data_IF_839843749037
#
_entry.id   IF_839843749037
#
_cell.length_a   1.000
_cell.length_b   1.000
_cell.length_c   1.000
_cell.angle_alpha   90.00
_cell.angle_beta   90.00
_cell.angle_gamma   90.00
#
_symmetry.space_group_name_H-M   'P 1'
#
loop_
_entity.id
_entity.type
_entity.pdbx_description
1 polymer ?
#
# COMPACT_ATOMS: atom_id res chain seq x y z
N UNK A 1 4.61 2.10 13.66
CA UNK A 1 5.43 1.71 12.72
C UNK A 1 5.47 2.17 11.29
N UNK A 2 7.03 2.00 10.67
CA UNK A 2 6.89 2.49 9.33
C UNK A 2 7.01 1.19 8.68
N UNK A 3 5.78 1.09 7.89
CA UNK A 3 5.27 0.06 6.72
C UNK A 3 6.36 -0.54 5.10
N UNK A 4 6.93 0.79 5.13
CA UNK A 4 8.08 0.86 4.50
C UNK A 4 9.54 -0.22 4.67
N UNK A 5 9.93 0.20 5.69
CA UNK A 5 11.17 0.17 6.55
C UNK A 5 11.43 -1.06 7.81
N UNK A 6 10.00 -1.04 7.89
CA UNK A 6 9.50 -1.50 9.50
C UNK A 6 10.52 -1.11 10.92
N UNK A 7 10.67 0.54 10.37
CA UNK A 7 11.38 1.17 11.72
C UNK A 7 10.05 1.25 12.83
N UNK A 8 10.47 1.27 14.07
CA UNK A 8 9.79 1.44 15.23
C UNK A 8 10.27 2.71 15.66
N UNK A 9 9.13 3.92 15.28
CA UNK A 9 9.40 5.39 14.92
C UNK A 9 8.42 5.43 16.72
N UNK A 10 9.56 6.84 16.98
CA UNK A 10 8.93 7.63 18.61
C UNK A 10 7.61 7.91 17.91
N UNK A 11 6.93 7.83 19.35
CA UNK A 11 5.61 8.91 19.37
C UNK A 11 5.83 10.53 18.76
N UNK A 12 6.92 11.02 19.78
CA UNK A 12 7.34 12.74 19.22
C UNK A 12 8.64 12.26 18.13
N UNK A 13 7.75 12.50 17.44
CA UNK A 13 9.21 13.11 16.02
C UNK A 13 9.26 14.39 16.03
N UNK A 14 10.52 14.76 15.97
CA UNK A 14 10.48 16.34 15.77
C UNK A 14 10.74 16.52 14.17
N UNK A 15 10.69 15.66 13.13
CA UNK A 15 10.90 15.89 11.92
C UNK A 15 9.51 16.30 11.13
N UNK A 16 8.29 15.43 12.24
CA UNK A 16 7.10 15.74 11.79
C UNK A 16 6.69 14.11 11.29
N UNK A 17 5.83 14.17 10.59
CA UNK A 17 4.51 12.97 10.47
C UNK A 17 5.13 11.67 9.20
N UNK A 18 6.49 11.53 9.10
CA UNK A 18 7.51 10.82 8.52
C UNK A 18 8.40 9.76 9.28
N UNK A 19 8.72 8.74 8.99
CA UNK A 19 9.95 7.90 9.50
C UNK A 19 11.37 8.57 9.75
N UNK A 20 11.84 8.21 10.67
CA UNK A 20 13.02 9.07 11.30
C UNK A 20 13.99 7.91 10.26
N UNK A 21 13.89 6.89 10.13
CA UNK A 21 14.53 6.41 8.84
C UNK A 21 14.60 6.40 7.34
N UNK A 22 13.57 5.78 6.98
CA UNK A 22 13.29 5.72 5.20
C UNK A 22 12.84 7.32 5.04
N UNK A 23 12.45 8.35 5.78
CA UNK A 23 11.18 9.82 5.64
C UNK A 23 10.41 9.51 4.80
N UNK A 24 9.60 8.19 4.87
CA UNK A 24 8.33 7.70 4.65
C UNK A 24 7.40 8.65 4.98
N UNK A 25 6.28 9.70 4.74
CA UNK A 25 5.49 10.07 4.98
C UNK A 25 4.61 9.04 5.91
N UNK A 26 3.63 9.44 6.77
CA UNK A 26 2.97 8.35 7.55
C UNK A 26 1.54 8.90 7.11
N UNK A 27 0.64 7.75 6.63
CA UNK A 27 -0.92 7.56 6.08
C UNK A 27 -1.31 7.44 7.04
N UNK A 28 -2.29 8.21 7.79
CA UNK A 28 -3.31 8.21 8.46
C UNK A 28 -5.11 7.73 8.62
N UNK A 29 -5.16 6.92 9.19
CA UNK A 29 -6.45 6.98 9.36
C UNK A 29 -7.20 8.10 9.75
N UNK A 30 -8.20 8.85 8.89
CA UNK A 30 -8.80 10.24 9.26
C UNK A 30 -9.76 10.32 10.95
N UNK A 31 -10.21 8.90 10.93
CA UNK A 31 -11.13 8.73 12.58
C UNK A 31 -10.12 8.42 13.38
N UNK A 32 -9.06 7.39 13.55
CA UNK A 32 -8.67 6.66 14.29
C UNK A 32 -6.93 7.09 14.64
N UNK A 33 -6.48 8.10 13.42
CA UNK A 33 -5.04 8.36 13.79
C UNK A 33 -3.94 7.06 14.10
N UNK A 34 -4.68 6.14 13.64
CA UNK A 34 -3.39 5.02 13.50
C UNK A 34 -2.79 4.97 12.06
N UNK A 35 -1.82 4.49 11.84
CA UNK A 35 -1.09 4.78 10.56
C UNK A 35 -1.62 3.31 9.72
N UNK A 36 -1.61 4.17 8.29
CA UNK A 36 -2.46 2.84 7.34
C UNK A 36 -0.98 2.44 6.96
N UNK A 37 -1.39 1.01 6.37
CA UNK A 37 0.10 -0.38 5.73
C UNK A 37 0.13 0.61 4.14
N UNK A 38 -0.21 1.76 3.62
CA UNK A 38 -0.13 2.46 2.79
C UNK A 38 1.38 3.17 2.56
N UNK A 39 1.45 2.68 1.34
CA UNK A 39 2.93 3.88 0.74
C UNK A 39 2.21 4.24 -0.51
N UNK A 40 2.83 5.90 -1.01
CA UNK A 40 2.00 6.44 -2.10
C UNK A 40 3.64 5.84 -2.54
N UNK A 41 2.94 5.58 -4.78
CA UNK A 41 4.16 5.62 -5.15
C UNK A 41 3.26 6.54 -6.57
N UNK A 42 4.60 6.83 -7.70
CA UNK A 42 4.62 7.54 -8.51
C UNK A 42 4.31 6.73 -9.57
N UNK A 43 4.38 7.35 -10.95
CA UNK A 43 3.60 6.84 -12.16
C UNK A 43 5.75 7.11 -12.92
N UNK A 44 6.08 6.00 -13.65
CA UNK A 44 7.50 6.29 -14.59
C UNK A 44 6.59 7.61 -15.58
N UNK A 45 7.71 8.13 -16.54
CA UNK A 45 7.71 8.94 -17.55
C UNK A 45 7.29 8.67 -18.02
N UNK A 46 5.59 9.71 -19.40
CA UNK A 46 5.39 8.74 -20.03
C UNK A 46 4.20 8.26 -20.03
N UNK A 47 3.49 7.72 -18.59
CA UNK A 47 2.41 6.60 -18.19
C UNK A 47 1.66 7.70 -17.62
N UNK A 48 0.25 7.92 -18.85
CA UNK A 48 -0.78 8.78 -17.98
C UNK A 48 -1.93 8.32 -17.01
N UNK A 49 -2.59 9.10 -16.78
CA UNK A 49 -3.52 8.46 -15.14
C UNK A 49 -4.70 7.73 -15.70
N UNK A 50 -4.89 7.61 -16.78
CA UNK A 50 -6.08 6.90 -17.54
C UNK A 50 -5.40 5.40 -17.63
N UNK A 51 -3.89 5.30 -18.27
CA UNK A 51 -3.50 4.31 -18.96
C UNK A 51 -2.49 3.50 -18.09
N UNK A 52 -2.57 4.09 -16.48
CA UNK A 52 -2.07 3.80 -14.88
C UNK A 52 -3.49 2.81 -14.19
N UNK A 53 -4.42 3.21 -14.55
CA UNK A 53 -5.60 2.68 -14.23
C UNK A 53 -6.23 1.74 -15.37
N UNK A 54 -5.89 1.55 -16.45
CA UNK A 54 -6.14 0.45 -17.15
C UNK A 54 -5.10 -0.94 -16.89
N UNK A 55 -3.91 -0.53 -16.31
CA UNK A 55 -2.94 -1.65 -16.60
C UNK A 55 -3.32 -1.94 -15.09
N UNK A 56 -3.33 -1.17 -14.04
CA UNK A 56 -4.35 -1.95 -12.62
C UNK A 56 -5.23 -3.07 -13.14
N UNK A 57 -6.05 -2.22 -13.57
CA UNK A 57 -7.53 -2.97 -13.73
C UNK A 57 -7.25 -4.28 -14.22
N UNK A 58 -6.40 -4.36 -15.31
CA UNK A 58 -6.15 -5.96 -15.88
C UNK A 58 -6.12 -6.61 -14.82
N UNK A 59 -7.18 -7.70 -14.28
CA UNK A 59 -6.22 -8.62 -13.88
C UNK A 59 -5.97 -9.78 -14.16
N UNK A 60 -4.79 -10.09 -14.17
CA UNK A 60 -3.65 -11.33 -14.71
C UNK A 60 -3.54 -12.02 -13.35
N UNK A 61 -4.30 -13.30 -13.78
CA UNK A 61 -4.66 -14.49 -12.94
C UNK A 61 -2.66 -15.02 -11.86
N UNK A 62 -2.64 -14.48 -11.14
CA UNK A 62 -1.61 -15.09 -10.38
C UNK A 62 -1.47 -16.45 -10.39
N UNK A 63 -0.67 -17.26 -11.33
CA UNK A 63 -0.07 -17.97 -10.78
C UNK A 63 -0.04 -18.67 -9.50
N UNK A 64 -0.51 -19.41 -8.61
CA UNK A 64 0.05 -19.55 -7.01
C UNK A 64 1.21 -20.56 -7.79
N UNK A 65 2.70 -20.33 -7.17
CA UNK A 65 3.58 -21.04 -7.39
C UNK A 65 3.58 -21.57 -6.41
N UNK A 66 2.74 -22.93 -6.18
CA UNK A 66 3.01 -23.51 -4.88
C UNK A 66 4.60 -23.47 -4.61
N UNK A 67 4.80 -23.16 -3.27
CA UNK A 67 6.07 -23.17 -2.41
C UNK A 67 5.96 -24.68 -1.95
N UNK A 68 7.38 -25.22 -2.94
CA UNK A 68 7.58 -26.80 -2.44
C UNK A 68 8.33 -26.38 -1.43
N UNK A 69 7.63 -26.76 -0.51
CA UNK A 69 7.83 -27.26 1.18
C UNK A 69 8.55 -28.74 1.52
N UNK A 70 9.94 -28.86 1.56
CA UNK A 70 10.24 -30.16 1.45
C UNK A 70 10.94 -30.18 2.86
N UNK A 71 10.27 -30.68 3.62
CA UNK A 71 10.86 -31.12 5.52
C UNK A 71 11.69 -32.35 5.22
N UNK A 72 13.14 -32.79 5.19
CA UNK A 72 13.78 -33.32 5.84
C UNK A 72 13.82 -33.70 6.90
N UNK A 73 13.63 -35.24 7.31
CA UNK A 73 13.30 -36.05 9.34
C UNK A 73 14.88 -36.58 8.81
N UNK A 74 15.88 -36.89 9.44
CA UNK A 74 17.16 -37.42 9.27
C UNK A 74 16.77 -37.81 11.22
N UNK A 75 16.80 -39.19 10.90
CA UNK A 75 16.75 -39.98 12.51
C UNK A 75 15.99 -39.53 13.47
N UNK A 76 16.65 -38.16 14.48
CA UNK A 76 16.11 -37.52 15.49
C UNK A 76 16.16 -36.04 15.36
N UNK A 77 16.58 -35.71 13.81
CA UNK A 77 16.50 -34.02 13.60
C UNK A 77 15.85 -33.54 12.45
N UNK A 78 15.00 -33.28 12.54
CA UNK A 78 13.91 -32.20 11.81
C UNK A 78 14.28 -30.88 11.57
N UNK A 79 15.51 -30.82 9.93
CA UNK A 79 15.80 -29.88 9.60
C UNK A 79 14.97 -29.16 8.68
N UNK A 80 14.46 -27.78 9.12
CA UNK A 80 14.08 -26.98 7.96
C UNK A 80 14.86 -26.48 7.14
N UNK A 81 15.21 -26.43 5.85
CA UNK A 81 16.08 -25.70 4.92
C UNK A 81 15.29 -25.41 4.06
N UNK A 82 14.60 -23.71 4.45
CA UNK A 82 14.57 -22.45 3.40
C UNK A 82 15.54 -22.40 2.38
N UNK A 83 15.12 -22.98 1.12
CA UNK A 83 16.23 -22.56 -0.02
C UNK A 83 15.68 -21.41 -0.12
N UNK A 84 15.96 -20.35 0.13
CA UNK A 84 16.14 -19.08 -0.08
C UNK A 84 16.55 -18.54 -1.70
N UNK A 85 16.37 -19.21 -2.67
CA UNK A 85 17.26 -18.75 -3.62
C UNK A 85 16.71 -17.38 -4.36
N UNK A 86 17.72 -16.88 -4.78
CA UNK A 86 17.70 -15.88 -5.14
C UNK A 86 16.66 -15.19 -6.34
N UNK A 87 15.75 -16.14 -6.28
CA UNK A 87 14.61 -16.70 -7.09
C UNK A 87 13.61 -16.91 -6.10
N UNK A 88 13.22 -16.23 -5.17
CA UNK A 88 11.89 -16.10 -5.11
C UNK A 88 11.24 -14.66 -5.15
N UNK A 89 10.52 -14.96 -6.34
CA UNK A 89 9.92 -13.76 -6.73
C UNK A 89 8.48 -13.19 -6.04
N UNK A 90 8.54 -13.57 -5.03
CA UNK A 90 7.36 -13.70 -3.73
C UNK A 90 7.39 -12.36 -3.28
N UNK A 91 8.64 -11.61 -3.43
CA UNK A 91 8.53 -10.05 -3.60
C UNK A 91 8.15 -9.89 -4.19
N UNK A 92 6.76 -9.08 -4.63
CA UNK A 92 6.29 -8.11 -5.73
C UNK A 92 7.30 -7.47 -6.21
N UNK A 93 7.34 -6.89 -7.44
CA UNK A 93 7.94 -5.92 -7.95
C UNK A 93 8.18 -4.82 -7.53
N UNK A 94 6.95 -4.46 -6.65
CA UNK A 94 6.81 -3.42 -6.20
C UNK A 94 7.85 -3.22 -4.57
N UNK A 95 7.69 -4.50 -3.72
CA UNK A 95 7.91 -5.01 -2.60
C UNK A 95 9.26 -4.96 -2.71
N UNK A 96 9.87 -5.12 -3.74
CA UNK A 96 11.76 -5.35 -4.19
C UNK A 96 12.00 -3.99 -4.43
N UNK A 97 11.16 -2.91 -4.88
CA UNK A 97 11.52 -1.52 -4.98
C UNK A 97 11.70 -0.65 -3.70
N UNK A 98 11.10 -1.06 -2.74
CA UNK A 98 10.95 -0.80 -1.77
C UNK A 98 12.12 -0.84 -0.70
N UNK A 99 12.54 -2.13 -0.81
CA UNK A 99 14.03 -2.92 -0.25
C UNK A 99 14.81 -1.88 -0.10
N UNK A 100 15.32 -1.97 -2.05
CA UNK A 100 16.26 -1.21 -2.63
C UNK A 100 16.75 0.09 -1.74
N UNK A 101 15.77 0.89 -1.53
CA UNK A 101 15.65 2.16 -1.10
C UNK A 101 15.94 2.86 0.26
N UNK A 102 16.08 1.78 1.11
CA UNK A 102 16.17 2.72 2.50
C UNK A 102 17.17 2.57 3.13
N UNK A 103 18.14 2.81 2.73
CA UNK A 103 19.35 3.79 2.84
C UNK A 103 19.79 5.07 2.97
N UNK A 104 18.87 6.03 3.05
CA UNK A 104 18.94 7.39 2.86
C UNK A 104 18.83 8.13 3.74
N UNK A 105 19.53 9.27 3.76
CA UNK A 105 18.88 10.64 4.76
C UNK A 105 17.86 11.73 4.13
N UNK A 106 17.30 10.97 2.67
CA UNK A 106 16.66 12.02 1.68
C UNK A 106 15.42 10.61 1.72
N UNK A 107 13.92 11.16 1.18
CA UNK A 107 12.80 10.28 1.20
C UNK A 107 13.23 10.39 -0.35
N UNK A 108 13.17 9.34 -0.95
CA UNK A 108 13.18 8.93 -2.18
C UNK A 108 11.60 7.94 -2.59
N UNK A 109 11.07 8.59 -3.68
CA UNK A 109 9.82 8.15 -3.49
C UNK A 109 9.81 7.16 -5.05
N UNK A 110 9.04 6.36 -4.55
CA UNK A 110 8.57 4.95 -5.38
C UNK A 110 8.19 5.26 -6.74
N UNK A 111 9.19 5.25 -7.84
CA UNK A 111 8.30 4.69 -9.08
C UNK A 111 8.23 4.19 -9.83
N UNK A 112 6.84 3.44 -10.11
CA UNK A 112 5.92 2.34 -10.79
C UNK A 112 5.91 2.62 -12.33
N UNK A 113 6.57 1.32 -12.82
CA UNK A 113 6.57 1.37 -14.68
C UNK A 113 5.96 0.43 -14.95
N UNK A 114 5.36 0.44 -16.27
CA UNK A 114 3.87 -0.17 -16.44
C UNK A 114 3.83 -1.75 -16.26
N UNK A 115 5.34 -2.39 -16.18
CA UNK A 115 5.16 -4.25 -15.65
C UNK A 115 4.93 -4.12 -13.99
N UNK A 116 5.41 -3.13 -13.20
CA UNK A 116 4.99 -3.08 -12.12
C UNK A 116 3.59 -3.16 -11.87
N UNK A 117 2.79 -1.80 -13.03
CA UNK A 117 1.24 -1.93 -12.59
C UNK A 117 0.56 -2.98 -12.87
N UNK A 118 1.02 -4.16 -13.93
CA UNK A 118 0.35 -5.03 -14.51
C UNK A 118 0.56 -6.39 -13.28
N UNK A 119 1.24 -6.38 -12.48
CA UNK A 119 1.56 -6.92 -11.06
C UNK A 119 0.93 -6.36 -10.17
N UNK A 120 0.49 -5.60 -9.86
CA UNK A 120 -0.67 -4.80 -8.88
C UNK A 120 -2.09 -5.20 -8.91
N UNK A 121 -2.32 -5.92 -8.24
CA UNK A 121 -3.92 -5.78 -7.65
C UNK A 121 -4.62 -5.17 -7.70
N UNK A 122 -5.46 -4.35 -8.10
CA UNK A 122 -7.02 -3.73 -8.08
C UNK A 122 -7.40 -3.40 -7.18
N UNK A 123 -7.28 -3.89 -6.30
CA UNK A 123 -8.02 -4.23 -4.55
C UNK A 123 -6.90 -3.86 -3.93
N UNK A 124 -5.60 -3.83 -3.86
CA UNK A 124 -4.55 -3.02 -3.15
C UNK A 124 -3.92 -1.99 -3.22
N UNK A 125 -4.61 -1.29 -4.46
CA UNK A 125 -4.67 -0.03 -4.81
C UNK A 125 -5.73 0.94 -4.91
N UNK A 126 -5.27 2.29 -3.60
CA UNK A 126 -6.44 3.40 -4.00
C UNK A 126 -5.58 4.49 -4.90
N UNK A 127 -6.57 5.03 -5.37
CA UNK A 127 -6.46 5.92 -6.60
C UNK A 127 -7.47 7.18 -6.04
N UNK A 128 -6.43 8.65 -5.64
CA UNK A 128 -7.11 9.84 -5.68
C UNK A 128 -7.58 10.31 -6.89
N UNK A 129 -8.23 10.51 -7.80
CA UNK A 129 -8.83 11.12 -8.83
C UNK A 129 -9.05 12.73 -8.46
N UNK A 130 -8.09 13.37 -8.05
CA UNK A 130 -8.59 14.66 -8.28
C UNK A 130 -8.72 15.47 -9.54
N UNK A 131 -9.90 16.55 -9.42
CA UNK A 131 -10.09 17.18 -10.36
C UNK A 131 -9.20 17.82 -11.31
N UNK A 132 -8.56 18.11 -12.45
CA UNK A 132 -7.77 19.23 -13.30
C UNK A 132 -8.08 20.30 -12.68
N UNK A 133 -6.71 20.73 -12.41
CA UNK A 133 -5.39 20.59 -12.79
C UNK A 133 -4.89 19.90 -11.87
N UNK A 134 -4.82 19.20 -10.74
CA UNK A 134 -4.13 18.58 -9.82
C UNK A 134 -4.04 17.06 -10.78
N UNK A 135 -2.71 16.70 -10.04
CA UNK A 135 -2.59 14.69 -10.78
C UNK A 135 -2.99 14.10 -9.66
N UNK A 136 -3.36 13.27 -10.16
CA UNK A 136 -3.82 11.97 -9.58
C UNK A 136 -2.72 11.12 -8.63
N UNK A 137 -3.13 10.70 -6.99
CA UNK A 137 -2.45 10.17 -6.67
C UNK A 137 -2.39 9.02 -6.36
N UNK A 138 -1.62 8.18 -5.94
CA UNK A 138 -1.97 6.28 -6.30
C UNK A 138 -1.13 5.89 -4.81
N UNK A 139 -1.45 4.91 -4.05
CA UNK A 139 -1.08 4.15 -2.79
C UNK A 139 -1.36 2.96 -2.67
N UNK A 140 -0.52 1.98 -2.89
CA UNK A 140 -0.90 0.69 -2.47
C UNK A 140 -0.50 -0.10 -1.08
N UNK A 141 -1.57 -0.58 -0.73
CA UNK A 141 -1.99 -1.51 0.73
C UNK A 141 -0.63 -2.49 0.38
N UNK A 142 0.36 -2.32 1.60
CA UNK A 142 1.28 -3.63 1.99
C UNK A 142 0.66 -4.78 3.28
N UNK A 143 -0.56 -4.55 3.75
CA UNK A 143 -1.29 -5.96 4.33
C UNK A 143 -2.30 -5.48 3.32
N UNK A 144 -2.54 -6.82 2.63
CA UNK A 144 -4.17 -7.12 2.32
C UNK A 144 -4.92 -7.27 3.33
N UNK A 145 -4.70 -7.77 4.09
CA UNK A 145 -5.92 -8.27 5.06
C UNK A 145 -6.46 -7.21 6.24
N UNK A 146 -5.63 -5.80 6.11
CA UNK A 146 -6.13 -5.06 6.56
C UNK A 146 -6.93 -4.09 5.84
N UNK A 147 -8.00 -3.82 5.39
CA UNK A 147 -9.04 -3.34 4.78
C UNK A 147 -9.43 -1.96 4.76
N UNK A 148 -8.84 -1.06 3.78
CA UNK A 148 -8.43 0.21 3.85
C UNK A 148 -10.04 0.97 3.07
N UNK A 149 -10.71 1.82 3.49
CA UNK A 149 -11.53 2.72 2.54
C UNK A 149 -11.35 3.71 2.64
N UNK A 150 -11.72 4.60 1.15
CA UNK A 150 -11.40 5.78 0.77
C UNK A 150 -12.50 6.68 0.66
N UNK A 151 -13.12 7.46 0.96
CA UNK A 151 -14.27 8.63 1.05
C UNK A 151 -13.93 9.32 -0.54
N UNK A 152 -14.90 8.85 -1.34
CA UNK A 152 -14.91 9.09 -2.74
C UNK A 152 -14.66 10.61 -2.76
N UNK A 153 -15.07 11.78 -2.13
CA UNK A 153 -15.37 13.07 -2.29
C UNK A 153 -14.25 13.55 -1.43
N UNK A 154 -13.99 13.23 -0.58
CA UNK A 154 -12.84 13.73 -0.12
C UNK A 154 -11.38 13.37 -0.16
N UNK A 155 -11.58 11.97 -0.44
CA UNK A 155 -10.01 11.07 -0.64
C UNK A 155 -9.16 10.85 0.40
N UNK A 156 -9.82 11.18 2.02
CA UNK A 156 -9.46 10.80 2.93
C UNK A 156 -9.90 8.87 3.17
N UNK A 157 -8.47 8.54 3.89
CA UNK A 157 -8.46 7.24 3.95
C UNK A 157 -8.89 7.03 5.40
N UNK A 158 -9.53 5.45 5.62
CA UNK A 158 -9.58 5.18 7.05
C UNK A 158 -10.01 3.47 6.80
N UNK A 159 -9.81 2.73 7.82
CA UNK A 159 -9.95 1.27 8.06
C UNK A 159 -11.74 1.44 7.86
N UNK A 160 -11.55 -0.13 7.34
CA UNK A 160 -12.89 0.46 6.39
C UNK A 160 -14.73 0.02 7.75
N UNK A 161 -13.40 -1.16 8.73
CA UNK A 161 -14.83 -1.34 10.13
C UNK A 161 -14.99 0.42 10.38
N UNK A 162 -14.29 0.94 11.17
CA UNK A 162 -14.07 2.38 11.63
C UNK A 162 -15.16 3.12 10.59
N UNK A 163 -14.76 2.92 9.24
CA UNK A 163 -15.61 3.92 8.08
C UNK A 163 -17.14 3.83 8.04
N UNK A 164 -17.21 2.45 7.96
CA UNK A 164 -18.45 1.50 7.87
C UNK A 164 -19.41 1.77 9.79
N UNK A 165 -18.66 1.82 10.24
CA UNK A 165 -19.86 2.35 11.45
C UNK A 165 -19.91 3.56 11.66
N UNK A 166 -18.81 4.84 11.66
CA UNK A 166 -19.56 6.20 11.85
C UNK A 166 -20.42 6.32 10.13
N UNK A 167 -20.34 5.81 9.70
CA UNK A 167 -21.02 6.20 8.40
C UNK A 167 -22.66 5.39 8.67
N UNK A 168 -22.75 4.27 9.04
CA UNK A 168 -24.18 3.83 9.62
C UNK A 168 -24.65 4.46 10.95
N UNK A 169 -23.75 5.19 12.00
CA UNK A 169 -24.53 6.37 13.20
C UNK A 169 -24.52 7.71 12.51
N UNK A 170 -24.14 8.05 11.20
CA UNK A 170 -24.31 9.24 10.90
C UNK A 170 -24.43 9.74 9.54
N UNK A 171 -24.53 8.77 8.24
CA UNK A 171 -24.74 8.62 7.49
C UNK A 171 -24.57 9.79 6.37
N UNK A 172 -23.12 9.84 6.62
CA UNK A 172 -22.22 10.98 5.85
C UNK A 172 -20.85 10.50 6.40
N UNK A 173 -20.09 10.82 5.27
CA UNK A 173 -18.38 10.83 5.96
C UNK A 173 -18.09 11.43 6.60
N UNK A 174 -17.38 10.85 8.10
CA UNK A 174 -16.74 11.24 9.04
C UNK A 174 -16.01 12.67 9.11
N UNK A 175 -15.30 12.54 8.19
CA UNK A 175 -14.67 14.17 7.57
C UNK A 175 -14.77 15.06 7.10
N UNK A 176 -15.23 14.80 5.38
CA UNK A 176 -16.21 15.86 4.77
C UNK A 176 -17.75 15.92 5.10
N UNK A 177 -18.65 15.40 5.70
CA UNK A 177 -20.14 15.19 5.91
C UNK A 177 -20.39 14.68 5.06
N UNK A 178 -20.07 14.56 3.47
CA UNK A 178 -20.84 14.60 2.60
C UNK A 178 -21.72 13.31 2.48
N UNK A 179 -23.11 12.98 2.30
CA UNK A 179 -23.69 11.97 2.48
C UNK A 179 -23.49 10.78 1.80
N UNK A 180 -23.85 9.49 1.68
CA UNK A 180 -23.72 8.32 0.76
C UNK A 180 -24.10 8.38 -0.13
N UNK A 181 -25.35 8.84 -0.25
CA UNK A 181 -25.93 8.45 -1.38
C UNK A 181 -25.80 9.63 -2.72
N UNK A 182 -25.27 10.32 -2.57
CA UNK A 182 -24.31 11.36 -3.09
C UNK A 182 -22.98 10.72 -4.27
N UNK A 183 -23.11 9.77 -4.02
CA UNK A 183 -21.87 9.02 -4.83
C UNK A 183 -21.92 10.00 -5.99
N UNK A 184 -21.01 10.35 -6.84
CA UNK A 184 -20.70 10.90 -7.95
C UNK A 184 -20.71 10.20 -9.15
#
# INVERSE_FOLDING_TARGET
MCYRCSTNNPLLNNQGNSCINCRQPFIFSASSYEVLPLVEFYLDQGISDEEAVSLIDLEVPRVEKNKSWQEMSSGESQCLKLEDGPDDPEDDPFTAKLSFEQGGSVFVPVRVSRAVLRSMSRRDVLIKRWPAPLSWQYYRSLLPDVSITMCPSCFQMFHSEDYELLVLQHSCCPFCRRPIDESC
#
